data_IF_939172085987
#
_entry.id   IF_939172085987
#
_cell.length_a   1.000
_cell.length_b   1.000
_cell.length_c   1.000
_cell.angle_alpha   90.00
_cell.angle_beta   90.00
_cell.angle_gamma   90.00
#
_symmetry.space_group_name_H-M   'P 1'
#
loop_
_entity.id
_entity.type
_entity.pdbx_description
1 polymer ?
#
# COMPACT_ATOMS: atom_id res chain seq x y z
N UNK A 1 -11.99 -12.25 8.68
CA UNK A 1 -11.87 -12.29 6.95
C UNK A 1 -12.58 -13.55 6.03
N UNK A 2 -12.30 -14.79 6.20
CA UNK A 2 -13.00 -15.75 5.45
C UNK A 2 -14.19 -15.73 5.37
N UNK A 3 -14.94 -15.80 6.76
CA UNK A 3 -16.34 -15.19 7.13
C UNK A 3 -17.02 -13.90 7.10
N UNK A 4 -16.10 -12.74 6.58
CA UNK A 4 -16.74 -11.75 6.12
C UNK A 4 -15.35 -10.72 7.20
N UNK A 5 -15.69 -9.61 6.53
CA UNK A 5 -14.69 -8.06 7.92
C UNK A 5 -14.26 -7.76 6.57
N UNK A 6 -13.18 -6.97 6.92
CA UNK A 6 -12.38 -5.88 6.54
C UNK A 6 -10.85 -5.76 7.01
N UNK A 7 -9.65 -6.15 5.98
CA UNK A 7 -8.68 -5.72 6.29
C UNK A 7 -7.85 -4.73 5.62
N UNK A 8 -7.79 -3.77 6.23
CA UNK A 8 -6.23 -2.42 5.85
C UNK A 8 -5.20 -2.73 6.66
N UNK A 9 -3.71 -3.48 5.76
CA UNK A 9 -2.50 -3.70 5.91
C UNK A 9 -1.61 -2.17 5.40
N UNK A 10 -1.08 -1.24 6.22
CA UNK A 10 0.20 -0.12 5.57
C UNK A 10 0.99 -1.09 6.13
N UNK A 11 2.15 -0.48 5.24
CA UNK A 11 3.80 -0.26 5.73
C UNK A 11 3.54 -2.15 6.22
N UNK A 12 3.83 -2.26 7.72
CA UNK A 12 4.30 -3.35 8.73
C UNK A 12 2.95 -4.65 7.99
N UNK A 13 2.07 -4.09 8.23
CA UNK A 13 0.50 -4.51 8.10
C UNK A 13 0.37 -4.92 6.86
N UNK A 14 1.02 -4.58 5.69
CA UNK A 14 1.36 -5.19 4.12
C UNK A 14 2.72 -6.43 4.14
N UNK A 15 3.21 -6.31 4.78
CA UNK A 15 4.22 -7.36 4.88
C UNK A 15 3.29 -8.69 5.75
N UNK A 16 3.26 -8.38 7.00
CA UNK A 16 1.91 -9.25 7.98
C UNK A 16 1.00 -10.51 7.00
N UNK A 17 0.34 -9.32 6.03
CA UNK A 17 -0.56 -9.93 4.87
C UNK A 17 -0.47 -11.15 4.12
N UNK A 18 1.07 -10.89 3.69
CA UNK A 18 1.62 -11.44 2.88
C UNK A 18 1.93 -13.02 3.04
N UNK A 19 2.18 -14.14 2.04
CA UNK A 19 2.24 -15.50 2.68
C UNK A 19 4.12 -15.37 2.94
N UNK A 20 4.70 -14.92 2.05
CA UNK A 20 6.55 -14.56 2.62
C UNK A 20 6.46 -12.99 2.63
N UNK A 21 7.69 -13.55 3.40
CA UNK A 21 7.94 -11.93 4.05
C UNK A 21 9.79 -11.86 3.54
N UNK A 22 9.91 -11.01 2.44
CA UNK A 22 11.70 -10.69 2.32
C UNK A 22 12.35 -9.33 2.80
N UNK A 23 13.15 -9.48 3.96
CA UNK A 23 13.39 -8.08 4.12
C UNK A 23 15.00 -8.32 3.61
N UNK A 24 15.78 -7.34 3.07
CA UNK A 24 17.04 -6.97 2.43
C UNK A 24 17.66 -8.59 1.65
N UNK A 25 16.55 -8.87 1.06
CA UNK A 25 16.63 -10.15 0.23
C UNK A 25 16.91 -11.36 0.75
N UNK A 26 16.62 -11.24 2.12
CA UNK A 26 16.36 -12.34 2.60
C UNK A 26 15.20 -12.67 3.13
N UNK A 27 14.73 -13.93 3.58
CA UNK A 27 13.43 -14.87 3.99
C UNK A 27 13.57 -14.20 5.24
N UNK A 28 12.61 -13.28 5.70
CA UNK A 28 11.86 -13.16 6.91
C UNK A 28 11.14 -13.78 7.61
N UNK A 29 10.63 -14.59 6.67
CA UNK A 29 9.68 -15.69 7.57
C UNK A 29 8.25 -15.44 6.85
N UNK A 30 6.92 -16.28 7.33
CA UNK A 30 6.12 -16.26 6.82
C UNK A 30 4.84 -14.89 7.33
N UNK A 31 3.83 -14.28 7.06
CA UNK A 31 2.84 -13.61 7.41
C UNK A 31 1.49 -14.55 7.66
N UNK A 32 0.46 -13.48 7.74
CA UNK A 32 -1.44 -14.21 7.72
C UNK A 32 -1.35 -14.99 6.62
N UNK A 33 -0.86 -14.93 5.26
CA UNK A 33 -1.33 -15.61 3.94
C UNK A 33 -2.47 -15.31 3.87
N UNK A 34 -2.91 -14.14 3.98
CA UNK A 34 -4.09 -13.27 3.10
C UNK A 34 -3.64 -12.95 1.76
N UNK A 35 -2.67 -12.14 1.39
CA UNK A 35 -2.48 -12.67 -0.26
C UNK A 35 -1.67 -13.12 -0.56
N UNK A 36 -2.13 -13.98 -1.61
CA UNK A 36 -1.08 -15.10 -2.13
C UNK A 36 0.02 -14.44 -3.06
N UNK A 37 1.15 -14.39 -2.46
CA UNK A 37 2.16 -12.94 -3.05
C UNK A 37 3.10 -13.29 -1.81
N UNK A 38 4.29 -12.30 -2.09
CA UNK A 38 5.23 -11.86 -1.30
C UNK A 38 5.54 -10.25 -1.16
N UNK A 39 5.87 -10.12 -0.02
CA UNK A 39 5.83 -8.55 0.71
C UNK A 39 7.64 -8.18 0.11
N UNK A 40 8.25 -7.77 -0.31
CA UNK A 40 9.77 -7.24 -0.28
C UNK A 40 10.41 -5.89 0.14
N UNK A 41 10.88 -5.85 0.84
CA UNK A 41 11.64 -4.53 1.10
C UNK A 41 13.08 -4.99 1.56
N UNK A 42 13.89 -3.75 1.80
CA UNK A 42 13.83 -2.15 0.93
C UNK A 42 13.09 -1.93 -0.25
N UNK A 43 12.94 -1.07 -0.65
CA UNK A 43 12.64 -0.42 -1.93
C UNK A 43 13.68 0.68 -2.09
N UNK A 44 15.11 0.50 -2.12
CA UNK A 44 16.22 1.20 -2.04
C UNK A 44 16.04 2.52 -3.49
N UNK A 45 15.77 2.26 -4.33
CA UNK A 45 15.59 2.91 -5.37
C UNK A 45 14.19 4.37 -5.47
N UNK A 46 13.75 4.30 -4.23
CA UNK A 46 12.23 4.94 -4.48
C UNK A 46 12.76 6.16 -3.74
N UNK A 47 13.36 6.27 -3.03
CA UNK A 47 13.79 7.66 -2.37
C UNK A 47 15.25 7.56 -1.76
N UNK A 48 15.52 8.61 -2.09
CA UNK A 48 17.28 8.71 -1.37
C UNK A 48 17.63 8.65 0.10
N UNK A 49 18.44 8.81 0.09
CA UNK A 49 19.01 8.28 1.59
C UNK A 49 18.63 9.69 2.46
N UNK A 50 18.24 9.51 3.84
CA UNK A 50 17.75 8.80 4.54
C UNK A 50 16.05 7.65 3.84
N UNK A 51 16.31 6.27 4.00
CA UNK A 51 14.95 5.51 3.80
C UNK A 51 13.65 5.55 4.07
N UNK A 52 13.22 7.38 3.47
CA UNK A 52 12.70 7.68 4.04
C UNK A 52 12.07 8.92 2.87
N UNK A 53 11.03 9.19 2.49
CA UNK A 53 10.52 10.62 1.64
C UNK A 53 9.66 10.35 0.49
N UNK A 54 8.88 10.84 0.02
CA UNK A 54 7.81 11.25 -0.87
C UNK A 54 8.29 10.13 -2.02
N UNK A 55 7.36 9.58 -2.58
CA UNK A 55 7.64 8.63 -3.85
C UNK A 55 6.21 9.02 -4.52
N UNK A 56 6.38 9.08 -5.82
CA UNK A 56 5.54 9.13 -6.81
C UNK A 56 5.12 7.48 -7.02
N UNK A 57 3.46 7.30 -6.91
CA UNK A 57 2.60 5.93 -7.43
C UNK A 57 1.49 6.32 -8.52
N UNK A 58 1.72 5.52 -10.06
CA UNK A 58 0.74 5.47 -10.43
C UNK A 58 -0.49 5.03 -10.72
N UNK A 59 -1.59 5.12 -10.54
CA UNK A 59 -2.81 4.73 -10.20
C UNK A 59 -2.92 3.55 -11.35
N UNK A 60 -2.92 2.37 -11.30
CA UNK A 60 -3.34 1.27 -12.12
C UNK A 60 -4.44 1.31 -12.41
N UNK A 61 -5.92 0.98 -11.91
CA UNK A 61 -7.05 0.90 -11.67
C UNK A 61 -8.30 2.03 -11.52
N UNK A 62 -8.52 2.61 -12.50
CA UNK A 62 -9.31 3.74 -12.69
C UNK A 62 -10.77 3.28 -12.22
N UNK A 63 -10.84 2.06 -12.36
CA UNK A 63 -12.21 1.24 -12.28
C UNK A 63 -12.63 0.96 -11.08
N UNK A 64 -11.55 0.79 -10.23
CA UNK A 64 -11.50 -0.18 -8.79
C UNK A 64 -12.45 1.18 -7.75
N UNK A 65 -13.30 0.68 -6.65
CA UNK A 65 -13.97 1.95 -6.23
C UNK A 65 -13.12 2.74 -5.01
N UNK A 66 -11.92 2.14 -4.98
CA UNK A 66 -10.84 2.71 -4.28
C UNK A 66 -10.30 3.95 -4.66
N UNK A 67 -10.24 3.62 -5.66
CA UNK A 67 -9.37 4.90 -7.08
C UNK A 67 -9.98 5.29 -7.80
N UNK A 68 -10.71 4.97 -8.49
CA UNK A 68 -12.33 5.59 -9.46
C UNK A 68 -12.12 7.23 -9.77
N UNK A 69 -11.36 7.94 -8.69
CA UNK A 69 -11.84 9.72 -8.16
C UNK A 69 -10.03 9.95 -8.64
N UNK A 70 -9.39 9.03 -8.21
CA UNK A 70 -8.24 9.73 -8.31
C UNK A 70 -7.05 9.93 -9.19
N UNK A 71 -6.16 10.99 -9.12
CA UNK A 71 -5.71 11.73 -10.38
C UNK A 71 -4.82 10.01 -11.21
N UNK A 72 -4.06 10.32 -12.13
CA UNK A 72 -3.22 9.31 -12.55
C UNK A 72 -1.93 8.73 -11.49
N UNK A 73 -1.75 10.15 -10.80
CA UNK A 73 -0.61 9.61 -9.71
C UNK A 73 -0.66 10.15 -8.64
N UNK A 74 -0.34 9.76 -7.66
CA UNK A 74 -0.44 10.28 -6.06
C UNK A 74 1.20 10.46 -5.28
N UNK A 75 1.50 11.46 -4.62
CA UNK A 75 2.48 11.62 -4.07
C UNK A 75 2.61 11.49 -2.47
N UNK A 76 2.93 9.91 -2.48
CA UNK A 76 2.69 9.45 -1.21
C UNK A 76 4.22 9.04 -0.20
N UNK A 77 4.25 9.05 0.92
CA UNK A 77 5.00 8.99 1.93
C UNK A 77 5.75 7.33 1.96
N UNK A 78 6.99 7.00 1.15
CA UNK A 78 7.56 6.08 1.56
C UNK A 78 8.35 5.79 2.91
N UNK A 79 7.73 4.81 3.54
CA UNK A 79 8.93 4.63 4.67
C UNK A 79 8.98 3.17 4.74
N UNK A 80 10.11 2.61 4.31
CA UNK A 80 10.35 1.33 4.61
C UNK A 80 9.39 0.03 4.67
N UNK A 81 8.35 0.37 3.43
CA UNK A 81 6.99 -0.38 2.71
C UNK A 81 7.62 -1.41 1.85
N UNK A 82 6.67 -2.05 1.56
CA UNK A 82 6.78 -3.19 0.86
C UNK A 82 6.51 -2.81 -0.62
N UNK A 83 6.83 -3.47 -1.63
CA UNK A 83 6.68 -3.85 -2.85
C UNK A 83 5.34 -5.65 -2.64
N UNK A 84 4.44 -5.70 -3.47
CA UNK A 84 4.08 -7.08 -3.61
C UNK A 84 3.98 -7.35 -4.79
N UNK A 85 4.34 -8.77 -4.68
CA UNK A 85 4.80 -9.89 -5.59
C UNK A 85 3.84 -11.05 -5.94
N UNK A 86 2.97 -10.72 -6.57
CA UNK A 86 2.05 -12.10 -6.95
C UNK A 86 2.38 -13.32 -7.43
N UNK A 87 2.06 -14.02 -6.93
CA UNK A 87 2.63 -15.63 -7.11
C UNK A 87 1.46 -16.14 -8.34
N UNK A 88 1.73 -16.66 -9.04
CA UNK A 88 1.01 -17.32 -10.34
C UNK A 88 -0.72 -17.45 -9.82
N UNK A 89 -1.63 -17.14 -10.54
CA UNK A 89 -2.55 -17.16 -10.37
C UNK A 89 -3.81 -16.47 -9.09
N UNK A 90 -3.14 -15.58 -9.03
CA UNK A 90 -3.18 -14.17 -7.39
C UNK A 90 -4.14 -13.79 -8.03
N UNK A 91 -5.54 -13.52 -7.70
CA UNK A 91 -6.60 -12.80 -7.92
C UNK A 91 -6.76 -11.79 -7.33
N UNK A 92 -6.07 -10.47 -7.79
CA UNK A 92 -5.99 -9.46 -7.09
C UNK A 92 -5.28 -7.86 -7.93
N UNK A 93 -6.57 -7.17 -7.82
CA UNK A 93 -6.54 -5.75 -7.82
C UNK A 93 -5.19 -4.98 -7.84
N UNK A 94 -4.43 -4.65 -8.78
CA UNK A 94 -3.46 -3.47 -8.74
C UNK A 94 -3.35 -2.33 -8.56
N UNK A 95 -3.99 -1.48 -7.37
CA UNK A 95 -4.65 0.08 -7.83
C UNK A 95 -3.57 0.90 -8.47
N UNK A 96 -2.45 1.17 -7.38
CA UNK A 96 -1.14 1.54 -8.03
C UNK A 96 0.14 1.01 -8.01
N UNK A 97 1.14 1.70 -8.64
CA UNK A 97 2.77 0.98 -8.94
C UNK A 97 3.37 2.19 -8.39
N UNK A 98 4.71 1.68 -8.02
CA UNK A 98 5.66 2.71 -7.50
C UNK A 98 5.91 2.91 -8.81
N UNK A 99 5.98 3.96 -9.30
CA UNK A 99 6.77 5.09 -10.34
C UNK A 99 7.61 4.83 -10.69
N UNK A 100 8.95 3.90 -10.42
CA UNK A 100 10.37 4.34 -10.48
C UNK A 100 10.71 2.62 -10.70
N UNK A 101 10.18 1.83 -10.38
CA UNK A 101 10.49 0.75 -10.58
C UNK A 101 8.92 -0.43 -10.93
N UNK A 102 8.00 0.13 -11.13
CA UNK A 102 6.71 -0.29 -11.63
C UNK A 102 6.60 -1.47 -11.00
N UNK A 103 6.57 -1.69 -9.43
CA UNK A 103 6.11 -2.92 -8.41
C UNK A 103 4.53 -2.61 -8.02
N UNK A 104 4.25 -3.36 -7.61
CA UNK A 104 2.94 -2.68 -7.07
C UNK A 104 3.55 -2.39 -5.26
N UNK A 105 2.24 -0.95 -5.58
CA UNK A 105 2.35 -0.55 -4.05
C UNK A 105 1.14 -0.72 -3.50
N UNK A 106 0.17 -0.55 -4.17
CA UNK A 106 -1.47 -0.70 -3.24
C UNK A 106 -1.86 -1.64 -4.23
N UNK A 107 -2.43 -2.72 -3.82
CA UNK A 107 -3.37 -3.66 -3.77
C UNK A 107 -4.64 -4.04 -3.07
N UNK A 108 -5.73 -4.27 -3.52
CA UNK A 108 -7.16 -5.30 -3.23
C UNK A 108 -7.27 -6.64 -3.56
N UNK A 109 -8.09 -7.17 -2.63
CA UNK A 109 -8.64 -8.12 -3.64
C UNK A 109 -9.73 -9.00 -2.01
N UNK A 110 -10.37 -9.96 -2.49
CA UNK A 110 -11.21 -10.57 -1.46
C UNK A 110 -10.02 -11.60 -0.84
N UNK A 111 -10.94 -12.27 0.16
CA UNK A 111 -10.44 -13.46 1.14
C UNK A 111 -11.43 -13.98 1.62
N UNK A 112 -11.93 -15.36 0.94
CA UNK A 112 -13.23 -15.61 1.57
C UNK A 112 -14.41 -14.50 1.07
N UNK A 113 -15.00 -14.22 1.83
CA UNK A 113 -16.29 -13.35 2.25
C UNK A 113 -15.82 -11.90 2.41
N UNK A 114 -14.28 -12.03 3.11
CA UNK A 114 -13.81 -10.75 3.49
C UNK A 114 -13.07 -10.09 2.19
N UNK A 115 -12.67 -8.57 2.58
CA UNK A 115 -12.15 -8.06 1.49
C UNK A 115 -10.81 -7.13 1.73
N UNK A 116 -9.71 -7.05 1.47
CA UNK A 116 -8.10 -6.60 1.56
C UNK A 116 -8.07 -5.50 1.08
N UNK A 117 -7.25 -4.41 1.77
CA UNK A 117 -6.45 -3.52 1.16
C UNK A 117 -5.37 -3.46 1.65
N UNK A 118 -4.02 -3.25 0.75
CA UNK A 118 -2.63 -3.46 1.77
C UNK A 118 -1.93 -2.59 0.34
N UNK A 119 -1.20 -1.57 1.85
CA UNK A 119 -0.49 -0.43 0.82
C UNK A 119 0.98 -0.37 1.46
N UNK A 120 1.69 -0.31 0.15
CA UNK A 120 3.51 -0.25 0.76
C UNK A 120 3.55 0.81 1.46
N UNK A 121 3.41 1.98 0.96
CA UNK A 121 3.15 3.47 1.02
C UNK A 121 2.55 4.07 2.06
N UNK A 122 2.74 5.53 2.84
CA UNK A 122 1.76 5.79 3.96
C UNK A 122 0.78 7.10 3.31
N UNK A 123 -0.65 6.71 2.78
CA UNK A 123 -1.63 7.31 2.34
C UNK A 123 -2.17 7.86 3.35
N UNK A 124 -1.90 7.50 4.64
CA UNK A 124 -2.70 7.67 6.18
C UNK A 124 -2.00 9.12 6.98
N UNK A 125 -0.73 9.31 6.68
CA UNK A 125 -0.07 10.15 6.89
C UNK A 125 -0.40 11.14 6.16
N UNK A 126 -0.26 12.60 6.40
CA UNK A 126 -1.00 13.74 5.61
C UNK A 126 0.43 14.56 6.29
N UNK A 127 1.17 15.07 4.83
CA UNK A 127 2.31 15.55 5.11
C UNK A 127 1.95 16.79 5.17
N UNK A 128 0.66 18.15 4.56
CA UNK A 128 0.34 19.48 4.18
C UNK A 128 -0.47 19.55 5.05
N UNK A 129 -1.25 19.18 6.05
CA UNK A 129 -2.09 19.54 7.10
C UNK A 129 -2.15 18.60 8.41
N UNK A 130 -2.03 18.96 9.39
CA UNK A 130 -2.35 18.33 10.76
C UNK A 130 -3.04 17.58 11.17
N UNK A 131 -4.03 17.31 10.16
CA UNK A 131 -4.77 16.34 10.40
C UNK A 131 -5.34 14.42 10.34
N UNK A 132 -3.60 14.43 10.46
CA UNK A 132 -3.31 12.79 11.27
C UNK A 132 -3.17 13.18 12.07
N UNK A 133 -3.22 14.44 13.36
CA UNK A 133 -2.69 14.51 14.48
C UNK A 133 -1.01 14.24 14.83
N UNK A 134 -0.12 14.04 13.81
CA UNK A 134 1.23 14.10 13.78
C UNK A 134 1.76 15.60 13.53
N UNK A 135 2.90 15.24 13.32
CA UNK A 135 3.66 16.63 13.41
C UNK A 135 4.88 16.18 12.73
N UNK A 136 5.42 14.74 12.60
CA UNK A 136 6.48 13.67 11.72
C UNK A 136 6.47 13.68 10.28
N UNK A 137 7.33 14.70 9.45
CA UNK A 137 7.17 14.31 7.83
C UNK A 137 6.31 15.25 7.43
N UNK A 138 6.02 16.27 8.43
CA UNK A 138 5.82 17.57 7.99
C UNK A 138 6.53 18.75 6.76
N UNK A 139 8.25 18.46 7.15
CA UNK A 139 8.99 18.61 6.24
C UNK A 139 8.71 18.85 4.65
N UNK A 140 8.42 17.75 4.22
CA UNK A 140 7.52 16.44 3.11
C UNK A 140 6.60 17.11 2.60
N UNK A 141 6.11 16.99 1.24
CA UNK A 141 5.08 17.68 0.29
C UNK A 141 4.49 16.49 -0.04
N UNK A 142 2.90 16.32 0.09
CA UNK A 142 2.31 15.37 -0.86
C UNK A 142 1.48 15.83 -2.19
N UNK A 143 1.78 17.10 -2.09
CA UNK A 143 1.07 17.82 -3.23
C UNK A 143 -0.81 17.37 -3.11
N UNK A 144 -1.00 17.32 -1.93
CA UNK A 144 -2.71 17.34 -1.69
C UNK A 144 -2.65 15.67 -0.69
N UNK A 145 -4.22 15.81 -0.52
CA UNK A 145 -4.24 14.96 0.60
C UNK A 145 -4.81 13.36 0.27
N UNK A 146 -4.07 12.57 0.35
CA UNK A 146 -4.38 10.94 0.07
C UNK A 146 -5.60 10.41 1.04
N UNK A 147 -6.15 11.46 1.82
CA UNK A 147 -7.49 10.96 3.02
C UNK A 147 -8.70 10.47 2.40
N UNK A 148 -8.84 11.03 1.04
CA UNK A 148 -10.28 10.66 -0.03
C UNK A 148 -10.11 8.99 -0.29
N UNK A 149 -8.68 8.64 -1.05
CA UNK A 149 -8.46 7.47 -0.97
C UNK A 149 -8.60 6.33 0.11
N UNK A 150 -7.88 6.87 1.25
CA UNK A 150 -7.81 6.13 2.51
C UNK A 150 -9.55 5.81 3.19
N UNK A 151 -9.96 6.71 2.91
CA UNK A 151 -11.67 6.78 2.77
C UNK A 151 -12.16 5.53 2.58
N UNK A 152 -12.01 5.70 0.73
CA UNK A 152 -12.80 5.03 -0.38
C UNK A 152 -12.19 3.63 0.59
N UNK A 153 -11.27 3.22 0.95
CA UNK A 153 -10.24 1.63 1.25
C UNK A 153 -11.46 1.53 2.38
N UNK A 154 -11.60 2.53 3.33
CA UNK A 154 -12.01 2.17 4.62
C UNK A 154 -13.48 1.49 4.29
N UNK A 155 -13.99 2.14 3.37
CA UNK A 155 -15.58 1.92 2.80
C UNK A 155 -15.86 0.75 2.11
N UNK A 156 -14.91 0.53 1.58
CA UNK A 156 -14.51 -0.71 0.16
C UNK A 156 -14.58 -1.89 1.10
N UNK A 157 -14.01 -2.03 2.62
CA UNK A 157 -13.47 -2.93 3.09
C UNK A 157 -14.70 -3.15 4.15
N UNK A 158 -15.44 -2.76 4.05
CA UNK A 158 -16.44 -2.73 5.27
C UNK A 158 -17.98 -3.37 4.72
N UNK A 159 -17.63 -3.57 3.58
CA UNK A 159 -19.13 -4.32 2.50
C UNK A 159 -18.52 -5.64 2.55
#
# INVERSE_FOLDING_TARGET
MRDGGGYIGICAGGYFAAEVITLRGQDAGEGLKLLHGEARSPMMELVDAPIYGMTQVNISDHSHPITQSESDSLMVLYYWGPAFHLFINSSVSILASYHRNGLPAMVAFTYGSGRVFLSGPHPEIEEDDSRDGVSSYDELEDEGSDWELMRKATQWVRQ
#
